data_IF_310913119563
#
_entry.id   IF_310913119563
#
_cell.length_a   1.000
_cell.length_b   1.000
_cell.length_c   1.000
_cell.angle_alpha   90.00
_cell.angle_beta   90.00
_cell.angle_gamma   90.00
#
_symmetry.space_group_name_H-M   'P 1'
#
loop_
_entity.id
_entity.type
_entity.pdbx_description
1 polymer ?
#
# COMPACT_ATOMS: atom_id res chain seq x y z
N UNK A 1 -60.80 -15.14 -41.63
CA UNK A 1 -59.90 -14.09 -41.82
C UNK A 1 -58.52 -15.19 -40.94
N UNK A 2 -57.41 -14.89 -41.15
CA UNK A 2 -56.17 -15.51 -41.13
C UNK A 2 -55.46 -14.90 -40.67
N UNK A 3 -54.79 -14.73 -38.83
CA UNK A 3 -54.37 -13.75 -38.10
C UNK A 3 -52.93 -14.39 -38.61
N UNK A 4 -51.94 -13.55 -38.68
CA UNK A 4 -50.54 -13.52 -39.16
C UNK A 4 -49.75 -13.39 -38.00
N UNK A 5 -48.99 -14.10 -37.05
CA UNK A 5 -48.59 -14.52 -36.05
C UNK A 5 -47.16 -13.64 -36.67
N UNK A 6 -46.56 -12.71 -36.55
CA UNK A 6 -45.24 -12.06 -37.00
C UNK A 6 -44.29 -12.52 -35.50
N UNK A 7 -43.31 -13.24 -35.89
CA UNK A 7 -42.60 -14.31 -34.98
C UNK A 7 -41.11 -13.02 -34.95
N UNK A 8 -40.94 -12.24 -34.00
CA UNK A 8 -39.75 -10.90 -34.09
C UNK A 8 -38.82 -12.15 -32.86
N UNK A 9 -37.77 -12.37 -33.98
CA UNK A 9 -36.35 -13.01 -33.56
C UNK A 9 -35.80 -12.16 -32.88
N UNK A 10 -35.49 -11.85 -31.84
CA UNK A 10 -34.20 -11.51 -30.99
C UNK A 10 -32.98 -11.93 -31.20
N UNK A 11 -32.27 -11.40 -31.68
CA UNK A 11 -30.91 -11.39 -32.34
C UNK A 11 -30.37 -10.96 -30.73
N UNK A 12 -29.88 -12.10 -29.69
CA UNK A 12 -28.95 -11.97 -28.92
C UNK A 12 -27.62 -11.49 -29.40
N UNK A 13 -26.90 -10.48 -30.14
CA UNK A 13 -25.47 -10.56 -30.04
C UNK A 13 -24.92 -10.66 -28.81
N UNK A 14 -24.78 -12.15 -28.81
CA UNK A 14 -23.68 -12.30 -27.63
C UNK A 14 -22.49 -11.81 -28.33
N UNK A 15 -21.48 -10.48 -27.53
CA UNK A 15 -20.30 -10.07 -27.63
C UNK A 15 -19.34 -11.07 -27.86
N UNK A 16 -18.69 -10.83 -28.84
CA UNK A 16 -18.12 -11.81 -29.46
C UNK A 16 -16.46 -12.10 -27.97
N UNK A 17 -15.95 -12.98 -28.02
CA UNK A 17 -14.94 -14.00 -27.27
C UNK A 17 -13.85 -12.94 -26.58
N UNK A 18 -13.62 -12.47 -25.96
CA UNK A 18 -12.78 -11.55 -25.21
C UNK A 18 -11.18 -12.51 -25.87
N UNK A 19 -10.61 -11.47 -26.74
CA UNK A 19 -9.76 -11.57 -27.53
C UNK A 19 -8.60 -12.17 -26.29
N UNK A 20 -8.21 -13.50 -26.65
CA UNK A 20 -7.29 -14.05 -25.71
C UNK A 20 -5.64 -13.69 -26.14
N UNK A 21 -5.65 -11.96 -25.73
CA UNK A 21 -4.15 -11.36 -26.34
C UNK A 21 -3.17 -11.20 -25.18
N UNK A 22 -2.28 -12.09 -25.54
CA UNK A 22 -1.13 -12.01 -24.47
C UNK A 22 -0.58 -10.55 -23.80
N UNK A 23 -0.39 -10.76 -22.38
CA UNK A 23 0.36 -9.25 -22.07
C UNK A 23 1.37 -9.09 -22.70
N UNK A 24 1.44 -7.69 -22.85
CA UNK A 24 2.67 -7.15 -24.01
C UNK A 24 2.39 -7.00 -25.02
N UNK A 25 1.28 -7.57 -25.77
CA UNK A 25 0.85 -7.52 -27.60
C UNK A 25 0.59 -6.13 -27.81
N UNK A 26 -0.19 -5.08 -26.77
CA UNK A 26 -0.67 -3.85 -26.89
C UNK A 26 -0.21 -3.14 -25.83
N UNK A 27 -0.09 -1.46 -25.22
CA UNK A 27 -0.42 -0.85 -24.60
C UNK A 27 -1.80 -1.10 -24.03
N UNK A 28 -1.49 -0.99 -22.36
CA UNK A 28 -2.57 -0.65 -21.57
C UNK A 28 -2.87 0.60 -20.92
N UNK A 29 -3.89 0.82 -20.95
CA UNK A 29 -4.29 2.31 -20.45
C UNK A 29 -5.44 2.06 -19.89
N UNK A 30 -5.96 3.09 -19.09
CA UNK A 30 -7.39 3.51 -18.87
C UNK A 30 -8.32 2.92 -19.66
N UNK A 31 -9.39 2.16 -18.95
CA UNK A 31 -10.55 2.07 -19.96
C UNK A 31 -9.94 0.37 -21.05
N UNK A 32 -9.05 -0.14 -20.55
CA UNK A 32 -8.51 -1.30 -20.99
C UNK A 32 -9.45 -2.85 -20.57
N UNK A 33 -9.44 -3.23 -21.22
CA UNK A 33 -10.36 -4.80 -20.39
C UNK A 33 -9.69 -5.57 -21.84
N UNK A 34 -9.65 -7.02 -20.61
CA UNK A 34 -8.99 -8.34 -21.11
C UNK A 34 -8.44 -9.11 -20.46
N UNK A 35 -7.80 -10.34 -20.79
CA UNK A 35 -6.91 -11.25 -20.16
C UNK A 35 -5.83 -10.66 -20.03
N UNK A 36 -5.26 -10.03 -20.96
CA UNK A 36 -3.93 -8.86 -20.82
C UNK A 36 -3.87 -8.31 -19.81
N UNK A 37 -4.85 -7.90 -19.82
CA UNK A 37 -5.23 -6.41 -18.32
C UNK A 37 -4.84 -7.58 -16.74
N UNK A 38 -5.61 -8.48 -17.10
CA UNK A 38 -6.08 -9.67 -15.62
C UNK A 38 -5.03 -9.86 -15.50
N UNK A 39 -3.91 -10.57 -16.35
CA UNK A 39 -2.35 -10.64 -16.32
C UNK A 39 -1.33 -9.15 -15.92
N UNK A 40 -1.31 -8.08 -16.30
CA UNK A 40 -0.50 -7.24 -15.92
C UNK A 40 -1.28 -7.32 -14.50
N UNK A 41 -2.26 -7.29 -14.18
CA UNK A 41 -2.80 -7.15 -12.41
C UNK A 41 -2.11 -8.17 -11.72
N UNK A 42 -1.95 -9.34 -12.28
CA UNK A 42 -1.48 -9.85 -11.41
C UNK A 42 0.18 -10.34 -11.25
N UNK A 43 0.47 -9.92 -12.58
CA UNK A 43 2.56 -9.65 -12.43
C UNK A 43 2.35 -8.58 -11.61
N UNK A 44 2.02 -7.39 -11.41
CA UNK A 44 2.16 -6.10 -10.62
C UNK A 44 1.67 -6.71 -8.90
N UNK A 45 0.73 -7.69 -8.89
CA UNK A 45 0.71 -8.08 -7.49
C UNK A 45 2.40 -8.66 -7.07
N UNK A 46 2.93 -10.13 -8.56
CA UNK A 46 3.45 -10.25 -7.72
C UNK A 46 4.46 -9.68 -7.46
N UNK A 47 5.32 -8.51 -8.17
CA UNK A 47 6.25 -7.41 -7.84
C UNK A 47 5.90 -6.24 -6.85
N UNK A 48 5.23 -7.14 -5.75
CA UNK A 48 4.73 -6.21 -5.06
C UNK A 48 3.54 -4.99 -5.32
N UNK A 49 3.02 -5.03 -6.18
CA UNK A 49 2.32 -3.57 -6.15
C UNK A 49 0.69 -4.32 -6.57
N UNK A 50 0.28 -4.41 -5.13
CA UNK A 50 -1.04 -5.44 -5.06
C UNK A 50 -2.12 -4.63 -6.29
N UNK A 51 -3.05 -5.42 -6.72
CA UNK A 51 -3.99 -4.82 -7.43
C UNK A 51 -5.49 -6.08 -7.71
N UNK A 52 -6.26 -5.56 -7.50
CA UNK A 52 -7.66 -6.18 -8.26
C UNK A 52 -7.12 -6.77 -9.66
N UNK A 53 -7.24 -8.42 -9.73
CA UNK A 53 -6.95 -9.18 -10.97
C UNK A 53 -8.39 -9.85 -11.77
N UNK A 54 -8.73 -8.23 -11.81
CA UNK A 54 -10.46 -8.44 -12.82
C UNK A 54 -10.64 -8.29 -13.88
N UNK A 55 -8.93 -7.77 -14.50
CA UNK A 55 -9.59 -8.02 -16.14
C UNK A 55 -9.95 -6.02 -16.49
N UNK A 56 -9.77 -5.20 -15.58
CA UNK A 56 -10.46 -4.04 -15.53
C UNK A 56 -9.12 -3.43 -16.16
N UNK A 57 -8.83 -2.01 -16.67
CA UNK A 57 -8.17 -1.30 -16.13
C UNK A 57 -8.82 0.53 -15.79
N UNK A 58 -8.65 0.19 -14.68
CA UNK A 58 -9.55 1.38 -14.03
C UNK A 58 -8.41 2.47 -13.48
N UNK A 59 -9.37 2.96 -12.59
CA UNK A 59 -8.53 4.32 -12.07
C UNK A 59 -7.60 3.53 -10.60
N UNK A 60 -8.06 2.12 -9.98
CA UNK A 60 -7.67 1.54 -9.20
C UNK A 60 -5.79 1.13 -9.87
N UNK A 61 -6.34 0.17 -10.87
CA UNK A 61 -5.03 -0.10 -12.15
C UNK A 61 -4.34 0.64 -12.75
N UNK A 62 -4.86 2.02 -12.69
CA UNK A 62 -3.42 2.93 -13.40
C UNK A 62 -3.25 3.71 -12.48
N UNK A 63 -3.31 4.12 -10.96
CA UNK A 63 -2.68 4.24 -9.72
C UNK A 63 -1.47 3.36 -9.50
N UNK A 64 -2.06 1.87 -9.67
CA UNK A 64 -0.78 1.18 -9.42
C UNK A 64 0.32 0.86 -10.40
N UNK A 65 -0.43 1.07 -11.19
CA UNK A 65 0.90 1.46 -12.61
C UNK A 65 1.99 2.24 -12.46
N UNK A 66 1.14 3.90 -12.22
CA UNK A 66 2.50 5.27 -11.69
C UNK A 66 3.03 4.68 -10.78
N UNK A 67 2.59 4.13 -9.36
CA UNK A 67 3.34 3.66 -8.50
C UNK A 67 4.49 2.72 -9.11
N UNK A 68 3.85 1.64 -9.43
CA UNK A 68 5.44 0.85 -10.03
C UNK A 68 6.18 1.47 -11.21
N UNK A 69 5.63 2.26 -11.82
CA UNK A 69 6.79 3.24 -12.93
C UNK A 69 7.73 3.87 -11.88
N UNK A 70 7.14 4.43 -10.95
CA UNK A 70 7.99 5.81 -10.41
C UNK A 70 9.08 4.62 -9.16
N UNK A 71 8.35 3.66 -8.77
CA UNK A 71 9.59 2.78 -8.37
C UNK A 71 10.45 1.70 -9.04
N UNK A 72 10.41 1.78 -10.54
CA UNK A 72 11.16 1.13 -10.89
C UNK A 72 11.76 2.13 -12.18
N UNK A 73 11.88 3.19 -12.32
CA UNK A 73 12.44 4.56 -12.79
C UNK A 73 11.82 4.68 -14.36
N UNK A 74 10.57 4.06 -14.34
CA UNK A 74 10.11 4.20 -16.07
C UNK A 74 9.43 5.78 -15.87
N UNK A 75 9.42 6.02 -17.16
CA UNK A 75 8.54 7.19 -17.04
C UNK A 75 7.05 6.83 -16.59
N UNK A 76 6.75 8.08 -15.58
CA UNK A 76 5.52 7.74 -14.70
C UNK A 76 4.51 8.47 -15.44
N UNK A 77 3.55 7.66 -16.35
CA UNK A 77 2.24 8.34 -16.70
C UNK A 77 1.17 7.37 -16.73
N UNK A 78 0.75 6.23 -16.25
CA UNK A 78 -0.24 5.45 -15.81
C UNK A 78 -0.59 4.54 -16.72
N UNK A 79 0.44 4.42 -18.10
CA UNK A 79 0.51 3.42 -19.19
C UNK A 79 1.12 2.76 -19.13
N UNK A 80 1.09 1.29 -19.56
CA UNK A 80 1.97 -0.12 -19.79
C UNK A 80 2.22 0.39 -21.37
N UNK A 81 2.98 0.78 -21.56
CA UNK A 81 3.72 0.38 -23.08
C UNK A 81 4.22 -1.28 -23.39
N UNK A 82 4.65 -1.99 -24.50
CA UNK A 82 5.40 -3.09 -24.54
C UNK A 82 6.50 -2.69 -24.14
N UNK A 83 7.43 -1.71 -23.84
CA UNK A 83 8.44 -2.04 -23.25
C UNK A 83 8.49 -2.55 -21.88
N UNK A 84 7.25 -0.99 -21.03
CA UNK A 84 7.14 -1.54 -20.08
C UNK A 84 6.98 -2.66 -19.41
N UNK A 85 5.81 -2.93 -20.60
CA UNK A 85 5.08 -4.80 -20.41
C UNK A 85 6.56 -6.03 -20.01
N UNK A 86 7.94 -5.47 -20.74
CA UNK A 86 8.93 -6.62 -20.72
C UNK A 86 9.86 -6.47 -19.72
N UNK A 87 9.78 -5.19 -19.12
CA UNK A 87 10.12 -4.73 -17.71
C UNK A 87 9.39 -5.74 -16.74
N UNK A 88 8.22 -5.44 -16.76
CA UNK A 88 7.34 -6.41 -15.51
C UNK A 88 7.72 -7.90 -16.04
N UNK A 89 7.49 -8.16 -16.95
CA UNK A 89 7.90 -9.52 -17.27
C UNK A 89 9.21 -10.51 -16.58
N UNK A 90 10.02 -9.12 -16.95
CA UNK A 90 11.47 -9.70 -16.06
C UNK A 90 11.28 -9.48 -15.08
N UNK A 91 10.90 -8.99 -14.69
CA UNK A 91 10.51 -8.70 -12.94
C UNK A 91 10.39 -9.82 -12.46
N UNK A 92 8.96 -10.48 -13.07
CA UNK A 92 8.26 -11.48 -12.66
C UNK A 92 8.83 -13.13 -12.85
N UNK A 93 10.07 -12.88 -13.61
CA UNK A 93 10.40 -13.73 -13.90
C UNK A 93 12.09 -13.98 -13.47
N UNK A 94 12.48 -12.96 -12.97
CA UNK A 94 13.67 -12.88 -12.14
C UNK A 94 13.15 -13.11 -9.95
N UNK A 95 11.88 -13.26 -10.00
CA UNK A 95 11.15 -13.71 -8.56
C UNK A 95 12.15 -15.10 -8.08
N UNK A 96 12.76 -15.67 -8.40
CA UNK A 96 13.19 -16.93 -7.82
C UNK A 96 11.81 -17.54 -7.13
N UNK A 97 11.89 -18.97 -6.89
CA UNK A 97 10.37 -19.70 -6.23
C UNK A 97 11.71 -19.98 -4.71
N UNK A 98 11.17 -19.19 -3.92
CA UNK A 98 11.05 -19.68 -2.87
C UNK A 98 12.21 -21.11 -2.64
N UNK A 99 13.42 -20.86 -2.22
CA UNK A 99 14.70 -21.91 -2.09
C UNK A 99 13.66 -22.91 -0.75
N UNK A 100 13.18 -24.54 -0.75
CA UNK A 100 12.55 -25.52 0.10
C UNK A 100 13.13 -24.53 1.20
N UNK A 101 13.26 -24.33 2.45
CA UNK A 101 14.12 -24.09 3.48
C UNK A 101 14.29 -25.50 4.40
N UNK A 102 15.19 -25.72 4.45
CA UNK A 102 15.78 -26.99 4.89
C UNK A 102 15.08 -26.84 6.70
N UNK A 103 14.96 -27.86 6.95
CA UNK A 103 14.14 -27.76 8.50
C UNK A 103 14.82 -27.38 9.55
N UNK A 104 14.08 -26.69 10.00
CA UNK A 104 15.43 -25.81 11.11
C UNK A 104 16.13 -26.73 11.94
N UNK A 105 17.08 -26.65 11.95
CA UNK A 105 18.29 -27.57 12.55
C UNK A 105 17.92 -26.92 14.34
N UNK A 106 17.39 -27.94 15.24
CA UNK A 106 17.17 -27.51 16.56
C UNK A 106 18.37 -27.08 17.13
N UNK A 107 19.05 -26.06 17.24
CA UNK A 107 19.84 -25.91 18.14
C UNK A 107 19.39 -25.75 19.53
N UNK A 108 20.07 -26.87 20.53
CA UNK A 108 19.99 -27.06 21.62
C UNK A 108 20.89 -26.16 21.99
N UNK A 109 20.18 -24.77 23.36
CA UNK A 109 20.79 -23.71 23.46
C UNK A 109 21.09 -24.76 24.80
N UNK A 110 21.90 -25.04 25.42
CA UNK A 110 22.97 -25.14 26.99
C UNK A 110 22.92 -24.01 27.23
N UNK A 111 22.19 -23.62 28.42
CA UNK A 111 22.03 -22.50 29.51
C UNK A 111 22.75 -22.69 30.90
N UNK A 112 24.11 -22.31 31.08
CA UNK A 112 24.43 -22.04 32.17
C UNK A 112 23.37 -21.17 33.17
N UNK A 113 23.13 -21.96 34.11
CA UNK A 113 22.55 -21.22 35.24
C UNK A 113 23.89 -20.02 36.40
N UNK A 114 22.76 -19.08 36.64
CA UNK A 114 23.82 -18.46 37.71
C UNK A 114 25.04 -17.41 37.95
N UNK A 115 25.15 -16.24 37.85
CA UNK A 115 25.45 -15.54 38.82
C UNK A 115 24.78 -14.21 39.08
N UNK A 116 24.67 -13.52 40.16
CA UNK A 116 23.85 -12.25 40.42
C UNK A 116 25.31 -11.24 40.12
N UNK A 117 24.93 -10.29 39.88
CA UNK A 117 26.20 -9.46 40.43
C UNK A 117 25.72 -7.74 39.93
N UNK A 118 25.28 -7.18 41.19
CA UNK A 118 24.91 -5.83 41.01
C UNK A 118 26.28 -5.14 40.61
N UNK A 119 26.34 -4.20 39.37
CA UNK A 119 27.19 -2.87 39.13
C UNK A 119 25.90 -1.80 38.81
N UNK A 120 25.93 -0.73 38.98
CA UNK A 120 25.18 0.39 38.22
C UNK A 120 26.38 0.79 37.20
N UNK A 121 26.41 0.69 35.92
CA UNK A 121 27.09 1.39 34.57
C UNK A 121 26.41 1.80 34.07
N UNK A 122 25.96 3.50 33.35
CA UNK A 122 25.19 3.88 32.91
C UNK A 122 25.90 4.14 31.44
N UNK A 123 25.17 2.32 30.89
CA UNK A 123 25.09 2.25 29.50
C UNK A 123 24.67 3.08 28.50
N UNK A 124 25.42 3.93 27.70
CA UNK A 124 24.74 4.83 26.83
C UNK A 124 23.49 3.84 26.04
N UNK A 125 22.26 3.66 25.35
CA UNK A 125 21.55 3.59 24.51
C UNK A 125 22.23 4.50 23.37
N UNK A 126 22.89 3.09 22.70
CA UNK A 126 23.17 3.60 21.20
C UNK A 126 21.82 3.85 20.83
N UNK A 127 21.55 4.88 20.41
CA UNK A 127 20.01 5.07 19.89
C UNK A 127 20.25 4.97 18.21
N UNK A 128 19.81 3.80 17.65
CA UNK A 128 19.92 4.03 16.12
C UNK A 128 19.32 4.89 15.97
N UNK A 129 19.98 6.24 14.90
CA UNK A 129 19.59 6.87 14.23
C UNK A 129 18.58 6.15 13.21
N UNK A 130 17.57 5.82 13.01
CA UNK A 130 16.59 5.40 12.45
C UNK A 130 16.54 6.71 11.10
N UNK A 131 17.31 6.04 10.01
CA UNK A 131 16.93 7.60 8.77
C UNK A 131 15.53 7.88 8.82
N UNK A 132 15.22 9.12 8.39
CA UNK A 132 14.51 9.65 7.86
C UNK A 132 13.83 9.78 6.63
N UNK A 133 12.37 9.75 6.48
CA UNK A 133 11.88 9.88 5.03
C UNK A 133 11.90 11.37 4.52
N UNK A 134 12.43 11.55 3.96
CA UNK A 134 12.50 12.67 2.75
C UNK A 134 10.60 13.26 2.28
N UNK A 135 10.60 14.26 2.78
CA UNK A 135 9.22 15.55 2.29
C UNK A 135 9.93 15.92 0.78
N UNK A 136 8.82 15.57 -0.31
CA UNK A 136 9.27 15.96 -1.55
C UNK A 136 8.76 17.67 -1.70
N UNK A 137 8.95 18.37 -2.81
CA UNK A 137 8.29 19.33 -2.93
C UNK A 137 7.04 19.37 -3.62
N UNK A 138 6.62 17.75 -4.26
CA UNK A 138 5.19 17.76 -4.69
C UNK A 138 4.24 17.43 -3.98
N UNK A 139 4.77 17.23 -2.19
CA UNK A 139 4.30 16.82 -1.24
C UNK A 139 4.24 14.87 -0.99
N UNK A 140 4.87 14.29 -1.77
CA UNK A 140 4.62 13.03 -1.48
C UNK A 140 6.17 13.01 -0.83
N UNK A 141 6.37 11.55 -0.15
CA UNK A 141 7.50 11.16 0.89
C UNK A 141 7.96 9.93 -0.10
N UNK A 142 9.55 10.28 0.09
CA UNK A 142 10.34 9.41 -0.28
C UNK A 142 10.91 8.56 1.07
N UNK A 143 11.16 7.10 1.10
CA UNK A 143 11.31 6.54 2.22
C UNK A 143 13.08 6.28 2.09
N UNK A 144 13.40 5.82 3.46
CA UNK A 144 15.11 6.14 3.66
C UNK A 144 15.42 4.65 3.16
N UNK A 145 16.55 4.25 2.51
CA UNK A 145 17.02 3.39 1.69
C UNK A 145 17.45 1.94 3.32
N UNK A 146 17.44 1.80 4.00
CA UNK A 146 17.59 1.15 5.22
C UNK A 146 16.09 1.13 5.49
N UNK A 147 14.88 1.49 5.33
CA UNK A 147 13.55 1.21 5.85
C UNK A 147 13.34 -0.29 5.75
N UNK A 148 12.73 -1.53 6.36
CA UNK A 148 12.09 -2.35 5.88
C UNK A 148 11.00 -1.93 4.97
N UNK A 149 10.83 -3.41 4.21
CA UNK A 149 10.23 -3.45 2.82
C UNK A 149 8.23 -2.62 3.17
N UNK A 150 7.88 -3.00 3.93
CA UNK A 150 6.31 -2.87 5.05
C UNK A 150 6.63 -1.25 5.12
N UNK A 151 7.42 -0.62 5.38
CA UNK A 151 7.76 0.43 5.88
C UNK A 151 7.56 1.86 4.39
N UNK A 152 8.91 1.12 3.30
CA UNK A 152 8.62 1.48 1.80
C UNK A 152 7.21 0.89 1.46
N UNK A 153 6.56 0.62 1.54
CA UNK A 153 5.30 0.45 1.09
C UNK A 153 3.83 1.30 2.05
N UNK A 154 4.19 0.97 2.94
CA UNK A 154 3.54 2.27 3.66
C UNK A 154 3.54 3.73 3.14
N UNK A 155 4.80 4.29 2.65
CA UNK A 155 5.14 5.35 2.53
C UNK A 155 4.38 5.53 0.47
N UNK A 156 4.82 4.49 -0.08
CA UNK A 156 4.45 4.18 -1.54
C UNK A 156 3.24 4.44 -1.65
N UNK A 157 1.95 3.50 -0.92
CA UNK A 157 0.43 3.46 -1.22
C UNK A 157 -0.11 4.97 -0.09
N UNK A 158 0.74 5.83 0.81
CA UNK A 158 0.48 7.02 1.08
C UNK A 158 0.20 8.28 0.02
N UNK A 159 1.66 7.87 -0.75
CA UNK A 159 1.65 8.70 -1.72
C UNK A 159 0.27 8.92 -2.87
N UNK A 160 0.50 7.80 -2.88
CA UNK A 160 -0.92 7.32 -4.04
C UNK A 160 -2.41 7.96 -3.61
N UNK A 161 -2.65 8.29 -2.47
CA UNK A 161 -3.34 9.34 -1.88
C UNK A 161 -3.53 10.69 -1.22
N UNK A 162 -1.89 10.95 -1.34
CA UNK A 162 -1.22 11.97 -0.37
C UNK A 162 -2.22 13.24 -1.09
N UNK A 163 -2.93 13.18 -2.11
CA UNK A 163 -3.51 14.85 -2.44
C UNK A 163 -4.80 14.64 -2.95
N UNK A 164 -5.39 13.30 -2.60
CA UNK A 164 -7.19 12.86 -2.76
C UNK A 164 -7.83 13.61 -1.74
N UNK A 165 -9.12 13.90 -1.94
CA UNK A 165 -9.86 14.63 -1.18
C UNK A 165 -10.31 14.12 0.04
N UNK A 166 -10.08 14.79 1.33
CA UNK A 166 -11.40 14.57 2.31
C UNK A 166 -12.66 13.92 2.58
N UNK A 167 -13.64 13.02 2.21
CA UNK A 167 -14.70 11.95 2.56
C UNK A 167 -14.57 11.81 3.41
N UNK A 168 -15.56 12.42 4.33
CA UNK A 168 -16.36 11.57 5.56
C UNK A 168 -16.39 9.97 5.71
N UNK A 169 -16.13 9.05 6.30
CA UNK A 169 -16.68 7.70 5.92
C UNK A 169 -15.44 7.02 4.59
N UNK A 170 -14.95 7.98 3.78
CA UNK A 170 -14.01 7.59 2.70
C UNK A 170 -12.97 6.46 3.03
N UNK A 171 -12.61 5.73 2.08
CA UNK A 171 -11.64 4.27 2.28
C UNK A 171 -11.87 3.65 3.46
N UNK A 172 -13.40 3.64 4.06
CA UNK A 172 -14.14 2.25 4.75
C UNK A 172 -15.16 1.49 3.72
N UNK A 173 -15.06 -0.24 3.63
CA UNK A 173 -15.56 -0.49 2.84
C UNK A 173 -15.17 -1.25 1.39
N UNK A 174 -14.35 0.60 1.17
CA UNK A 174 -13.59 0.46 -0.94
C UNK A 174 -12.45 0.84 -0.34
N UNK A 175 -11.55 -0.16 -0.60
CA UNK A 175 -9.82 0.59 -0.67
C UNK A 175 -9.80 1.90 -1.72
N UNK A 176 -10.65 1.60 -3.31
CA UNK A 176 -10.54 2.60 -4.17
C UNK A 176 -11.69 3.31 -3.91
N UNK A 177 -11.44 4.80 -3.72
CA UNK A 177 -12.28 5.39 -3.42
C UNK A 177 -12.88 6.92 -3.81
N UNK A 178 -13.45 7.85 -3.67
CA UNK A 178 -13.50 9.03 -4.75
C UNK A 178 -12.62 10.13 -3.68
N UNK A 179 -12.36 9.78 -2.12
CA UNK A 179 -11.22 10.66 -1.14
C UNK A 179 -11.17 9.36 -0.24
N UNK A 180 -10.55 9.97 1.50
CA UNK A 180 -10.43 8.97 2.04
C UNK A 180 -10.94 10.38 3.47
N UNK A 181 -11.56 9.81 4.88
CA UNK A 181 -11.74 10.39 6.23
C UNK A 181 -9.96 9.88 6.38
N UNK A 182 -9.78 10.61 7.96
CA UNK A 182 -8.11 10.19 8.74
C UNK A 182 -7.88 8.53 8.85
N UNK A 183 -8.93 7.93 9.36
CA UNK A 183 -8.74 6.92 9.71
C UNK A 183 -8.54 6.19 8.13
N UNK A 184 -9.52 6.01 7.44
CA UNK A 184 -9.43 5.49 5.74
C UNK A 184 -8.09 5.57 5.32
N UNK A 185 -7.51 7.23 5.04
CA UNK A 185 -6.05 7.39 5.15
C UNK A 185 -5.08 6.34 5.08
N UNK A 186 -4.90 6.17 6.83
CA UNK A 186 -4.20 5.12 7.62
C UNK A 186 -4.40 4.06 7.04
N UNK A 187 -5.61 3.21 7.02
CA UNK A 187 -6.44 1.65 7.07
C UNK A 187 -6.15 2.02 5.32
N UNK A 188 -5.76 2.35 4.52
CA UNK A 188 -5.26 2.42 2.95
C UNK A 188 -3.84 2.22 2.87
N UNK A 189 -3.04 2.93 3.79
CA UNK A 189 -1.39 2.46 3.27
C UNK A 189 -1.26 1.99 4.23
N UNK A 190 -2.15 0.87 5.05
CA UNK A 190 -1.65 -0.07 5.87
C UNK A 190 -1.70 -1.36 5.42
N UNK A 191 -3.20 -1.41 4.53
CA UNK A 191 -3.59 -2.76 4.20
C UNK A 191 -2.86 -3.24 3.03
N UNK A 192 -2.29 -1.89 2.32
CA UNK A 192 -1.46 -1.64 0.84
C UNK A 192 -0.13 -2.45 1.17
N UNK A 193 0.71 -2.05 2.26
CA UNK A 193 1.45 -2.84 2.89
C UNK A 193 1.72 -4.06 3.65
N UNK A 194 0.55 -4.66 3.18
CA UNK A 194 -0.03 -6.02 3.94
C UNK A 194 0.27 -5.89 5.59
N UNK A 195 -0.76 -5.05 6.34
CA UNK A 195 -0.53 -4.77 7.64
C UNK A 195 -1.64 -5.10 8.00
N UNK A 196 -2.77 -4.49 7.41
CA UNK A 196 -4.11 -4.68 7.74
C UNK A 196 -5.02 -5.26 6.55
N UNK A 197 -5.87 -6.22 6.93
CA UNK A 197 -6.70 -7.04 6.33
C UNK A 197 -7.90 -6.08 5.74
N UNK A 198 -9.23 -5.67 6.52
CA UNK A 198 -10.20 -4.69 6.98
C UNK A 198 -10.17 -3.49 7.60
N UNK A 199 -10.58 -2.21 6.79
CA UNK A 199 -10.47 -1.09 7.04
C UNK A 199 -10.94 -1.11 8.75
N UNK A 200 -9.96 -0.19 9.04
CA UNK A 200 -10.34 0.55 10.80
C UNK A 200 -11.07 2.05 11.13
N UNK A 201 -11.97 2.21 11.40
CA UNK A 201 -12.44 3.65 11.76
C UNK A 201 -10.84 4.19 12.89
N UNK A 202 -11.48 5.03 13.50
CA UNK A 202 -10.29 5.64 14.78
C UNK A 202 -10.67 5.16 16.01
N UNK A 203 -11.75 4.72 16.25
CA UNK A 203 -11.84 3.67 17.38
C UNK A 203 -10.77 2.25 17.51
N UNK A 204 -11.05 1.83 16.04
CA UNK A 204 -10.68 0.48 16.21
C UNK A 204 -8.85 0.84 16.12
N UNK A 205 -8.25 1.61 15.73
CA UNK A 205 -6.51 1.75 15.53
C UNK A 205 -6.66 1.74 17.13
N UNK A 206 -7.46 2.40 18.00
CA UNK A 206 -6.97 2.59 19.58
C UNK A 206 -6.37 0.82 20.02
N UNK A 207 -6.59 -0.37 19.33
CA UNK A 207 -6.43 -1.43 19.93
C UNK A 207 -5.67 -2.17 18.42
N UNK A 208 -5.19 -1.61 17.88
CA UNK A 208 -4.26 -2.06 16.76
C UNK A 208 -2.71 -2.24 16.78
N UNK A 209 -2.25 -2.82 16.66
CA UNK A 209 -1.19 -3.88 16.49
C UNK A 209 -0.68 -3.48 18.32
N UNK A 210 0.77 -3.81 18.55
CA UNK A 210 1.48 -3.41 19.81
C UNK A 210 0.94 -1.71 20.13
N UNK A 211 1.17 -2.08 21.97
CA UNK A 211 1.06 -0.67 22.62
C UNK A 211 2.77 0.17 22.41
N UNK A 212 1.78 1.52 22.57
CA UNK A 212 3.44 2.87 22.28
C UNK A 212 3.62 3.15 21.14
N UNK A 213 5.21 3.49 21.30
CA UNK A 213 5.52 3.93 19.64
C UNK A 213 6.12 2.91 19.40
N UNK A 214 6.36 2.94 18.00
CA UNK A 214 7.22 2.01 17.02
C UNK A 214 8.70 2.54 16.99
N UNK A 215 9.56 1.91 15.88
CA UNK A 215 10.30 2.18 15.56
C UNK A 215 11.00 2.60 13.82
N UNK A 216 10.12 2.57 13.42
CA UNK A 216 9.02 3.40 12.38
C UNK A 216 8.37 3.74 11.88
N UNK A 217 6.78 2.95 12.42
CA UNK A 217 5.57 3.32 12.65
C UNK A 217 5.06 3.75 13.45
N UNK A 218 4.15 4.92 13.87
CA UNK A 218 3.39 5.05 15.18
C UNK A 218 2.23 6.03 14.82
N UNK A 219 0.95 4.93 15.32
CA UNK A 219 -0.31 5.22 14.80
C UNK A 219 -0.53 6.14 16.28
N UNK A 220 -1.29 7.15 15.45
CA UNK A 220 -2.30 7.76 16.99
C UNK A 220 -3.75 7.97 16.66
N UNK A 221 -4.11 7.44 17.54
CA UNK A 221 -6.04 7.20 17.50
C UNK A 221 -6.43 7.81 18.70
N UNK A 222 -7.87 8.46 18.16
CA UNK A 222 -9.01 9.23 19.12
C UNK A 222 -10.03 8.44 18.76
N UNK A 223 -11.27 8.72 19.76
CA UNK A 223 -12.35 8.51 18.94
C UNK A 223 -12.98 9.66 17.47
N UNK A 224 -12.27 10.59 17.54
CA UNK A 224 -12.73 11.81 16.79
C UNK A 224 -11.31 11.69 15.56
N UNK A 225 -10.08 11.29 15.66
CA UNK A 225 -9.39 11.29 14.54
C UNK A 225 -7.87 9.92 14.93
N UNK A 226 -7.99 9.91 13.38
CA UNK A 226 -6.26 9.25 13.73
C UNK A 226 -5.57 9.59 12.36
N UNK A 227 -4.02 9.27 12.63
CA UNK A 227 -3.43 9.54 11.76
C UNK A 227 -2.42 8.81 12.42
N UNK A 228 -0.82 9.14 11.53
CA UNK A 228 0.65 7.95 11.60
C UNK A 228 1.81 9.02 11.50
N UNK A 229 2.86 8.99 12.08
CA UNK A 229 3.85 8.82 11.74
C UNK A 229 4.61 7.83 10.96
N UNK A 230 5.37 8.20 10.29
CA UNK A 230 6.21 6.95 9.45
C UNK A 230 7.82 7.14 9.26
N UNK A 231 8.45 6.66 9.24
CA UNK A 231 10.08 6.92 9.32
C UNK A 231 10.34 8.62 9.47
N UNK A 232 9.85 8.88 10.67
CA UNK A 232 9.57 10.39 10.94
C UNK A 232 8.83 11.60 10.39
N UNK A 233 8.12 11.06 9.08
CA UNK A 233 7.09 12.28 8.92
C UNK A 233 5.72 11.52 9.01
N UNK A 234 4.80 12.71 9.09
CA UNK A 234 3.29 12.55 9.90
C UNK A 234 2.35 12.40 8.01
N UNK A 235 1.50 11.49 8.47
CA UNK A 235 0.37 11.52 7.27
C UNK A 235 -0.56 11.50 8.22
N UNK A 236 -1.27 12.28 7.56
CA UNK A 236 -2.28 12.89 9.20
C UNK A 236 -3.39 13.77 7.72
N UNK A 237 -4.44 13.81 7.66
CA UNK A 237 -5.79 14.76 6.81
C UNK A 237 -5.63 15.78 7.23
N UNK A 238 -5.29 16.19 8.35
CA UNK A 238 -4.89 17.73 8.64
C UNK A 238 -3.74 18.38 7.90
N UNK A 239 -2.78 17.86 7.90
CA UNK A 239 -1.46 17.72 7.16
C UNK A 239 -2.35 18.58 5.88
N UNK A 240 -2.42 18.54 5.21
CA UNK A 240 -3.57 18.67 3.86
C UNK A 240 -3.83 20.47 3.68
N UNK A 241 -3.58 20.68 4.70
CA UNK A 241 -4.19 22.32 4.92
C UNK A 241 -2.96 23.40 5.08
N UNK A 242 -1.95 22.51 4.91
CA UNK A 242 -0.39 22.92 5.34
C UNK A 242 0.25 23.12 4.05
N UNK A 243 0.41 22.56 3.35
CA UNK A 243 1.40 21.62 2.31
C UNK A 243 0.81 21.31 0.86
N UNK A 244 0.10 22.51 0.35
CA UNK A 244 -0.23 21.93 -0.91
C UNK A 244 -1.68 21.16 -1.06
N UNK A 245 -2.38 20.67 -0.07
CA UNK A 245 -3.09 19.36 0.13
C UNK A 245 -2.78 18.18 0.30
N UNK A 246 -1.65 18.11 0.45
CA UNK A 246 -0.63 16.40 1.01
C UNK A 246 -0.98 16.16 2.43
N UNK A 247 -0.71 14.74 2.37
CA UNK A 247 -1.51 14.18 3.45
C UNK A 247 0.05 14.15 4.41
N UNK A 248 1.08 14.33 3.59
CA UNK A 248 2.47 14.33 4.20
C UNK A 248 2.78 15.38 4.43
N UNK A 249 3.81 15.66 5.56
CA UNK A 249 4.37 16.58 6.80
C UNK A 249 5.28 16.11 7.41
N UNK A 250 6.29 17.39 7.70
CA UNK A 250 7.39 17.49 8.70
C UNK A 250 6.90 17.93 10.07
N UNK A 251 5.91 18.56 10.06
CA UNK A 251 5.22 19.76 11.14
C UNK A 251 4.79 18.63 11.99
N UNK A 252 5.31 18.95 13.07
CA UNK A 252 4.89 17.99 14.78
C UNK A 252 3.29 18.13 14.50
N UNK A 253 2.69 17.39 15.38
CA UNK A 253 1.56 17.69 16.72
C UNK A 253 1.76 16.97 17.77
N UNK A 254 1.03 17.42 18.60
CA UNK A 254 0.37 17.00 19.80
C UNK A 254 -0.07 15.69 19.83
N UNK A 255 0.43 14.71 20.36
CA UNK A 255 0.01 13.54 21.16
C UNK A 255 -1.07 13.01 22.06
N UNK A 256 -0.88 14.10 23.01
CA UNK A 256 -2.01 14.65 23.72
C UNK A 256 -3.65 13.90 23.45
N UNK A 257 -4.39 13.30 24.32
CA UNK A 257 -5.29 12.98 24.03
C UNK A 257 -5.31 11.68 22.74
N UNK A 258 -4.32 11.09 22.12
CA UNK A 258 -4.11 9.71 21.77
C UNK A 258 -4.03 8.97 22.14
N UNK A 259 -4.73 7.35 22.20
CA UNK A 259 -3.53 6.16 22.04
C UNK A 259 -2.70 6.08 21.05
N UNK A 260 -1.76 5.96 21.54
CA UNK A 260 -0.67 5.57 20.47
C UNK A 260 -0.25 3.80 20.46
N UNK A 261 -0.57 3.22 19.04
CA UNK A 261 -0.02 1.96 18.55
C UNK A 261 0.72 2.11 17.81
N UNK A 262 1.73 0.57 17.09
CA UNK A 262 2.65 0.44 16.13
C UNK A 262 2.07 -0.96 15.65
N UNK A 263 2.61 -0.80 14.43
CA UNK A 263 2.59 -2.18 13.93
C UNK A 263 3.50 -3.27 14.46
N UNK A 264 3.21 -4.89 14.64
CA UNK A 264 4.00 -5.23 15.45
C UNK A 264 5.66 -5.28 13.98
N UNK A 265 6.58 -5.26 15.37
CA UNK A 265 8.23 -5.24 14.56
C UNK A 265 8.33 -3.69 13.90
N UNK A 266 7.44 -3.04 13.83
CA UNK A 266 7.70 -1.83 13.11
C UNK A 266 7.37 -0.72 14.60
#
# INVERSE_FOLDING_TARGET
MAILAVLCAVVVVVPASADARGFGSRALKRGSVGSDVKTLQRYLTKVGYRTSADGVFGRGTQRVVRAWESGTQLVVNGRVSRPDARVLKAAVAALKPPATMPPPTEVVVDRPEDEAGDDAAAGGASFVQVERATLNDDGTATPPASAPEAVKQIILHGNEIAHEPYVYGGGHGKWFDSGYDCSGSVSYALHFAGLLKTSLDSTGFESYGAAGRGTWVTIYANPGHAYMEVAGLRFDTSGAKTRGGSRWTDEPRSSSGYVIRHPDGL
#
